data_IF_566075743515
#
_entry.id   IF_566075743515
#
_cell.length_a   1.000
_cell.length_b   1.000
_cell.length_c   1.000
_cell.angle_alpha   90.00
_cell.angle_beta   90.00
_cell.angle_gamma   90.00
#
_symmetry.space_group_name_H-M   'P 1'
#
loop_
_entity.id
_entity.type
_entity.pdbx_description
1 polymer ?
#
# COMPACT_ATOMS: atom_id res chain seq x y z
N UNK A 1 23.61 -26.52 4.77
CA UNK A 1 22.23 -26.54 4.09
C UNK A 1 21.48 -25.51 4.33
N UNK A 2 21.19 -24.55 3.39
CA UNK A 2 20.37 -23.58 4.04
C UNK A 2 18.24 -24.14 3.19
N UNK A 3 17.85 -24.04 4.10
CA UNK A 3 16.04 -23.63 3.62
C UNK A 3 15.66 -22.78 4.70
N UNK A 4 14.76 -21.90 4.10
CA UNK A 4 13.36 -21.39 4.09
C UNK A 4 13.04 -21.76 5.37
N UNK A 5 12.64 -19.80 5.52
CA UNK A 5 11.86 -19.80 6.53
C UNK A 5 10.38 -19.11 5.74
N UNK A 6 9.23 -19.94 5.76
CA UNK A 6 7.79 -19.57 5.29
C UNK A 6 7.61 -18.39 6.12
N UNK A 7 7.33 -17.58 5.90
CA UNK A 7 6.63 -15.88 6.24
C UNK A 7 4.91 -16.93 6.62
N UNK A 8 4.08 -16.62 7.73
CA UNK A 8 3.07 -16.73 7.95
C UNK A 8 2.06 -15.83 8.29
N UNK A 9 1.16 -15.57 7.96
CA UNK A 9 -0.08 -14.39 8.32
C UNK A 9 0.01 -13.45 8.98
N UNK A 10 0.38 -12.28 8.22
CA UNK A 10 -0.23 -11.10 8.29
C UNK A 10 -1.45 -10.90 7.61
N UNK A 11 -3.23 -11.43 8.02
CA UNK A 11 -4.12 -11.35 7.01
C UNK A 11 -4.20 -10.05 7.75
N UNK A 12 -4.80 -8.79 6.67
CA UNK A 12 -5.73 -8.07 7.22
C UNK A 12 -5.17 -6.91 7.30
N UNK A 13 -4.34 -6.16 6.22
CA UNK A 13 -3.97 -4.65 5.72
C UNK A 13 -3.21 -4.77 4.31
N UNK A 14 -3.98 -3.76 3.29
CA UNK A 14 -3.25 -3.68 2.16
C UNK A 14 -2.19 -3.44 2.12
N UNK A 15 -1.31 -4.24 2.34
CA UNK A 15 0.33 -3.94 2.11
C UNK A 15 0.86 -3.07 0.78
N UNK A 16 0.58 -2.02 1.02
CA UNK A 16 0.61 -1.39 0.33
C UNK A 16 2.58 -1.40 0.03
N UNK A 17 3.10 -1.66 -0.77
CA UNK A 17 4.90 -1.72 -0.72
C UNK A 17 5.05 -0.58 -0.51
N UNK A 18 5.43 0.04 0.60
CA UNK A 18 6.01 0.92 1.22
C UNK A 18 8.06 1.15 0.49
N UNK A 19 8.43 0.09 0.03
CA UNK A 19 9.40 -0.03 -0.64
C UNK A 19 9.61 0.00 -1.80
N UNK A 20 8.67 0.27 -2.69
CA UNK A 20 9.04 0.14 -3.84
C UNK A 20 8.91 1.81 -4.40
N UNK A 21 7.86 2.61 -3.87
CA UNK A 21 8.11 4.43 -4.45
C UNK A 21 9.30 5.07 -4.05
N UNK A 22 10.51 4.29 -4.58
CA UNK A 22 12.20 5.16 -4.40
C UNK A 22 12.77 5.15 -5.69
N UNK A 23 11.85 4.25 -7.04
CA UNK A 23 12.80 4.06 -7.88
C UNK A 23 11.73 4.56 -9.38
N UNK A 24 12.14 6.15 -10.07
CA UNK A 24 11.25 6.81 -10.98
C UNK A 24 11.72 7.79 -11.11
N UNK A 25 13.30 8.53 -11.00
CA UNK A 25 12.73 9.82 -11.49
C UNK A 25 13.87 10.11 -12.62
N UNK A 26 13.25 10.12 -13.60
CA UNK A 26 13.52 11.03 -14.88
C UNK A 26 12.87 10.78 -16.29
N UNK A 27 11.67 11.93 -16.32
CA UNK A 27 12.19 12.59 -18.00
C UNK A 27 11.18 13.36 -17.82
N UNK A 28 11.47 14.71 -17.58
CA UNK A 28 10.66 15.56 -18.28
C UNK A 28 11.34 16.36 -19.77
N UNK A 29 10.30 15.96 -20.56
CA UNK A 29 10.52 16.31 -22.16
C UNK A 29 9.21 17.59 -22.36
N UNK A 30 9.25 18.43 -21.73
CA UNK A 30 8.72 19.65 -22.62
C UNK A 30 8.97 19.37 -24.06
N UNK A 31 8.01 19.55 -24.83
CA UNK A 31 7.65 19.11 -26.17
C UNK A 31 6.66 20.25 -26.68
N UNK A 32 6.59 21.67 -26.63
CA UNK A 32 5.50 22.13 -27.41
C UNK A 32 6.06 22.88 -29.07
N UNK A 33 5.12 21.57 -29.84
CA UNK A 33 5.30 21.99 -30.79
C UNK A 33 4.03 22.38 -31.79
N UNK A 34 4.44 24.25 -31.58
CA UNK A 34 3.53 24.72 -32.41
C UNK A 34 3.83 24.64 -33.77
N UNK A 35 2.54 23.62 -34.51
CA UNK A 35 2.43 23.97 -35.95
C UNK A 35 1.41 24.96 -36.00
N UNK A 36 2.15 25.86 -36.58
CA UNK A 36 1.65 27.33 -37.11
C UNK A 36 1.19 26.75 -38.98
N UNK A 37 -0.27 26.51 -39.00
CA UNK A 37 -0.53 26.13 -40.63
C UNK A 37 -1.61 27.69 -40.86
N UNK A 38 -0.98 28.55 -41.42
CA UNK A 38 -1.90 29.31 -42.26
C UNK A 38 -2.82 29.38 -43.10
N UNK A 39 -4.30 29.34 -42.68
CA UNK A 39 -5.48 29.30 -43.35
C UNK A 39 -6.35 30.13 -42.80
N UNK A 40 -7.12 31.33 -43.48
CA UNK A 40 -8.36 31.60 -43.54
C UNK A 40 -9.68 31.40 -42.34
N UNK A 41 -10.39 32.37 -42.40
CA UNK A 41 -11.41 32.37 -42.44
C UNK A 41 -12.04 31.55 -40.97
N UNK A 42 -12.35 32.35 -39.68
CA UNK A 42 -13.84 32.46 -38.98
C UNK A 42 -14.45 30.89 -39.17
N UNK A 43 -13.42 29.91 -38.14
CA UNK A 43 -13.86 28.84 -37.39
C UNK A 43 -13.19 28.87 -35.94
N UNK A 44 -13.95 28.90 -34.85
CA UNK A 44 -12.96 28.58 -33.84
C UNK A 44 -11.89 27.31 -34.06
N UNK A 45 -11.09 27.86 -33.20
CA UNK A 45 -10.02 26.44 -33.51
C UNK A 45 -10.75 25.07 -32.64
N UNK A 46 -10.74 24.13 -34.05
CA UNK A 46 -11.05 22.84 -33.06
C UNK A 46 -10.30 22.43 -32.22
N UNK A 47 -11.17 21.51 -31.29
CA UNK A 47 -10.33 21.45 -30.05
C UNK A 47 -10.02 19.78 -30.79
N UNK A 48 -8.64 20.00 -29.77
CA UNK A 48 -7.48 18.44 -29.92
C UNK A 48 -8.74 17.43 -29.67
N UNK A 49 -8.91 16.35 -30.23
CA UNK A 49 -9.58 15.18 -30.32
C UNK A 49 -9.24 14.61 -28.68
N UNK A 50 -8.15 14.84 -27.75
CA UNK A 50 -7.81 14.43 -26.70
C UNK A 50 -7.73 15.46 -25.49
N UNK A 51 -8.54 16.79 -26.08
CA UNK A 51 -8.34 17.66 -24.87
C UNK A 51 -8.69 17.56 -23.96
N UNK A 52 -9.75 16.20 -23.48
CA UNK A 52 -10.12 16.03 -21.71
C UNK A 52 -8.98 15.49 -21.25
N UNK A 53 -8.22 14.21 -22.17
CA UNK A 53 -7.16 13.35 -21.58
C UNK A 53 -5.66 14.29 -21.22
N UNK A 54 -5.81 15.75 -21.95
CA UNK A 54 -4.38 16.83 -21.42
C UNK A 54 -4.89 17.33 -20.79
N UNK A 55 -6.56 17.62 -20.03
CA UNK A 55 -6.86 18.42 -18.82
C UNK A 55 -6.18 17.40 -17.78
N UNK A 56 -6.95 16.05 -17.88
CA UNK A 56 -6.73 14.92 -16.83
C UNK A 56 -5.41 14.76 -16.34
N UNK A 57 -4.43 14.88 -17.21
CA UNK A 57 -2.61 14.68 -17.08
C UNK A 57 -2.23 15.99 -16.32
N UNK A 58 -2.73 17.06 -16.73
CA UNK A 58 -2.45 18.37 -16.17
C UNK A 58 -2.76 18.47 -14.12
N UNK A 59 -3.99 18.05 -14.28
CA UNK A 59 -4.75 17.50 -13.07
C UNK A 59 -4.24 16.13 -11.84
N UNK A 60 -3.73 15.34 -13.07
CA UNK A 60 -2.63 14.51 -12.58
C UNK A 60 -1.25 14.53 -11.65
N UNK A 61 -0.87 15.55 -12.93
CA UNK A 61 0.73 16.04 -12.06
C UNK A 61 0.93 17.00 -11.12
N UNK A 62 -0.49 17.82 -10.77
CA UNK A 62 -0.96 18.76 -9.70
C UNK A 62 -0.97 17.33 -8.42
N UNK A 63 -1.54 16.80 -8.84
CA UNK A 63 -2.37 15.33 -7.53
C UNK A 63 -0.79 14.81 -7.15
N UNK A 64 0.12 14.02 -7.96
CA UNK A 64 0.92 13.56 -7.70
C UNK A 64 2.19 14.33 -6.94
N UNK A 65 2.28 15.70 -7.74
CA UNK A 65 3.12 17.13 -6.60
C UNK A 65 2.85 16.79 -5.85
N UNK A 66 1.50 17.12 -4.99
CA UNK A 66 0.87 17.14 -3.62
C UNK A 66 0.76 16.12 -2.79
N UNK A 67 0.65 14.84 -3.71
CA UNK A 67 0.97 13.31 -3.08
C UNK A 67 2.40 13.56 -2.52
N UNK A 68 3.17 13.93 -3.21
CA UNK A 68 4.79 13.53 -2.88
C UNK A 68 4.86 14.45 -1.91
N UNK A 69 4.59 15.73 -1.91
CA UNK A 69 4.97 16.49 -0.80
C UNK A 69 4.20 15.71 0.63
N UNK A 70 2.88 15.80 0.58
CA UNK A 70 2.35 14.83 1.70
C UNK A 70 3.37 13.81 2.39
N UNK A 71 3.88 13.12 1.32
CA UNK A 71 4.34 11.84 1.53
C UNK A 71 6.15 12.25 2.46
N UNK A 72 6.46 13.17 2.05
CA UNK A 72 8.03 14.27 2.88
C UNK A 72 7.01 14.39 3.82
N UNK A 73 6.03 15.09 4.06
CA UNK A 73 5.79 15.35 5.49
C UNK A 73 5.33 13.73 6.51
N UNK A 74 4.69 13.15 6.02
CA UNK A 74 4.36 12.12 6.84
C UNK A 74 5.66 11.25 6.90
N UNK A 75 6.82 11.55 6.42
CA UNK A 75 7.98 10.88 6.45
C UNK A 75 8.80 11.78 7.36
N UNK A 76 9.06 12.89 7.71
CA UNK A 76 9.92 13.65 8.48
C UNK A 76 8.87 13.34 10.23
N UNK A 77 7.64 13.32 9.76
CA UNK A 77 7.02 13.23 11.46
C UNK A 77 6.81 11.69 11.72
N UNK A 78 7.06 11.01 11.35
CA UNK A 78 7.16 9.47 11.17
C UNK A 78 8.88 8.95 11.95
N UNK A 79 9.91 9.67 11.96
CA UNK A 79 10.90 10.05 11.84
C UNK A 79 11.15 10.69 13.53
N UNK A 80 10.28 11.40 13.42
CA UNK A 80 10.38 12.04 15.25
C UNK A 80 9.82 11.35 15.81
N UNK A 81 8.82 10.73 15.36
CA UNK A 81 7.89 9.62 16.68
C UNK A 81 8.28 8.64 16.53
N UNK A 82 9.22 8.18 15.54
CA UNK A 82 10.23 6.93 15.99
C UNK A 82 11.15 7.23 17.13
N UNK A 83 11.73 8.22 17.00
CA UNK A 83 12.93 8.41 18.33
C UNK A 83 12.01 8.79 19.80
N UNK A 84 10.86 8.52 20.02
CA UNK A 84 9.90 8.72 21.07
C UNK A 84 9.71 7.49 21.47
N UNK A 85 9.23 6.24 20.44
CA UNK A 85 8.96 5.28 21.07
C UNK A 85 10.04 4.65 22.00
N UNK A 86 9.16 4.00 23.11
CA UNK A 86 9.41 2.59 23.86
C UNK A 86 9.93 1.98 23.61
N UNK A 87 11.24 1.38 24.07
CA UNK A 87 11.48 -0.04 24.13
C UNK A 87 10.39 -1.17 23.69
N UNK A 88 10.91 -2.07 22.19
CA UNK A 88 10.14 -3.32 22.09
C UNK A 88 9.65 -3.70 22.97
N UNK A 89 8.82 -4.50 23.64
CA UNK A 89 8.80 -5.75 24.85
C UNK A 89 9.45 -6.89 23.92
N UNK A 90 9.81 -7.81 24.44
CA UNK A 90 10.27 -9.13 23.99
C UNK A 90 9.12 -9.83 23.62
N UNK A 91 8.94 -10.84 22.30
CA UNK A 91 8.07 -11.59 22.11
C UNK A 91 8.11 -12.49 22.44
N UNK A 92 6.66 -12.96 23.24
CA UNK A 92 6.12 -13.81 24.17
C UNK A 92 6.94 -15.41 23.20
N UNK A 93 7.56 -16.14 24.30
CA UNK A 93 8.06 -17.20 23.90
C UNK A 93 8.00 -17.69 25.27
N UNK A 94 6.93 -19.28 24.64
CA UNK A 94 6.42 -19.92 25.51
C UNK A 94 7.70 -20.83 26.55
N UNK A 95 7.78 -20.79 28.06
CA UNK A 95 8.62 -21.80 28.52
C UNK A 95 8.61 -23.19 27.87
N UNK A 96 10.12 -24.07 27.89
CA UNK A 96 10.44 -25.43 28.21
C UNK A 96 9.11 -25.92 29.50
N UNK A 97 8.69 -26.79 28.72
CA UNK A 97 8.05 -27.54 29.79
C UNK A 97 9.01 -28.96 30.46
N UNK A 98 8.62 -28.57 31.75
CA UNK A 98 10.24 -29.41 32.76
C UNK A 98 8.94 -31.18 32.24
N UNK A 99 10.07 -31.85 32.57
CA UNK A 99 10.32 -33.55 31.87
C UNK A 99 9.23 -34.38 32.87
N UNK A 100 9.22 -33.83 34.18
CA UNK A 100 7.85 -34.40 35.49
C UNK A 100 6.35 -33.49 34.27
N UNK A 101 6.57 -32.47 34.17
CA UNK A 101 5.37 -32.15 33.73
C UNK A 101 5.30 -32.41 32.41
N UNK A 102 6.56 -32.83 31.69
CA UNK A 102 5.83 -33.75 30.18
C UNK A 102 5.64 -35.05 30.13
N UNK A 103 5.99 -35.30 31.47
CA UNK A 103 5.52 -37.40 31.75
C UNK A 103 4.08 -37.29 31.86
N UNK A 104 3.86 -36.54 32.77
CA UNK A 104 2.66 -36.28 33.64
C UNK A 104 1.50 -35.85 32.11
N UNK A 105 1.47 -35.05 31.31
CA UNK A 105 1.08 -35.01 30.43
C UNK A 105 0.97 -35.56 29.13
N UNK A 106 2.02 -36.68 29.26
CA UNK A 106 2.09 -37.70 28.08
C UNK A 106 1.16 -39.07 28.64
N UNK A 107 0.92 -39.06 29.86
CA UNK A 107 0.17 -40.10 30.62
C UNK A 107 -1.58 -39.69 30.48
N UNK A 108 -1.90 -38.33 30.52
CA UNK A 108 -3.31 -38.15 30.19
C UNK A 108 -3.59 -38.70 28.91
N UNK A 109 -5.52 -39.45 29.75
CA UNK A 109 -6.09 -39.32 28.41
C UNK A 109 -6.41 -38.60 28.17
N UNK A 110 -7.27 -38.72 26.27
CA UNK A 110 -8.59 -37.53 25.66
C UNK A 110 -9.33 -36.89 26.89
N UNK A 111 -9.57 -37.75 27.72
CA UNK A 111 -11.02 -37.54 28.63
C UNK A 111 -10.08 -36.69 29.80
N UNK A 112 -8.93 -36.55 30.14
CA UNK A 112 -8.33 -35.58 31.19
C UNK A 112 -8.50 -34.31 30.35
N UNK A 113 -7.94 -33.95 29.44
CA UNK A 113 -7.93 -33.32 28.80
C UNK A 113 -8.63 -31.90 28.85
N UNK A 114 -10.00 -32.45 29.02
CA UNK A 114 -11.47 -32.03 28.92
C UNK A 114 -12.01 -31.94 30.04
N UNK A 115 -11.78 -31.81 31.44
CA UNK A 115 -11.73 -32.32 32.63
C UNK A 115 -11.04 -31.75 33.93
N UNK A 116 -11.83 -31.51 35.13
CA UNK A 116 -11.27 -31.16 35.86
C UNK A 116 -10.17 -32.09 36.62
N UNK A 117 -9.69 -33.58 35.80
CA UNK A 117 -9.00 -34.22 36.30
C UNK A 117 -7.84 -34.77 35.63
N UNK A 118 -6.62 -33.13 35.59
CA UNK A 118 -6.25 -33.00 35.00
C UNK A 118 -4.70 -33.46 35.84
N UNK A 119 -3.11 -33.27 35.90
CA UNK A 119 -2.57 -34.08 36.79
C UNK A 119 -2.09 -32.23 37.50
N UNK A 120 -2.08 -32.22 38.86
CA UNK A 120 -2.09 -31.03 39.30
C UNK A 120 -0.76 -30.32 38.99
N UNK A 121 0.61 -31.37 38.73
CA UNK A 121 1.49 -30.69 38.14
C UNK A 121 1.55 -29.93 36.86
N UNK A 122 1.22 -30.70 35.85
CA UNK A 122 0.22 -30.00 34.43
C UNK A 122 -0.71 -28.77 34.49
N UNK A 123 -1.46 -29.12 35.59
CA UNK A 123 -2.30 -27.93 36.11
C UNK A 123 -1.88 -26.46 36.13
N UNK A 124 -0.55 -27.27 37.36
CA UNK A 124 0.50 -25.81 37.69
C UNK A 124 0.86 -24.96 36.73
N UNK A 125 1.70 -25.74 36.16
CA UNK A 125 2.79 -25.18 34.85
C UNK A 125 1.87 -24.64 33.88
N UNK A 126 1.03 -25.04 33.49
CA UNK A 126 -0.30 -24.49 32.39
C UNK A 126 -0.40 -23.31 33.38
N UNK A 127 -1.14 -23.22 34.42
CA UNK A 127 -1.72 -21.61 34.53
C UNK A 127 -0.12 -20.57 34.96
N UNK A 128 0.55 -21.16 35.18
CA UNK A 128 1.72 -20.04 35.38
C UNK A 128 1.98 -19.28 34.17
N UNK A 129 2.35 -20.48 33.04
CA UNK A 129 2.50 -20.27 31.73
C UNK A 129 1.49 -19.32 31.32
N UNK A 130 0.14 -19.70 31.71
CA UNK A 130 -0.86 -18.27 30.87
C UNK A 130 -0.92 -17.29 31.92
N UNK A 131 -0.49 -17.00 33.20
CA UNK A 131 0.22 -15.55 34.43
C UNK A 131 0.92 -15.26 33.23
N UNK A 132 2.38 -15.47 32.66
CA UNK A 132 3.22 -15.12 32.19
C UNK A 132 2.99 -14.87 30.65
N UNK A 133 2.47 -15.25 30.27
CA UNK A 133 1.37 -15.03 28.54
C UNK A 133 0.64 -13.63 28.90
N UNK A 134 -0.47 -13.90 29.81
CA UNK A 134 -0.98 -12.62 29.96
C UNK A 134 0.10 -11.24 30.69
N UNK A 135 1.01 -11.34 31.08
CA UNK A 135 1.76 -10.09 31.32
C UNK A 135 2.80 -10.05 30.67
N UNK A 136 3.20 -10.71 29.46
CA UNK A 136 3.70 -10.12 28.50
C UNK A 136 2.38 -9.57 27.05
N UNK A 137 1.46 -9.94 27.27
CA UNK A 137 0.20 -9.28 26.88
C UNK A 137 0.04 -7.96 27.16
N UNK A 138 -0.11 -8.25 28.13
CA UNK A 138 -0.50 -6.48 29.21
C UNK A 138 0.77 -5.37 28.59
N UNK A 139 2.40 -6.14 28.56
CA UNK A 139 3.77 -5.47 28.04
C UNK A 139 3.19 -5.26 26.90
N UNK A 140 2.66 -5.79 25.69
CA UNK A 140 2.20 -5.67 24.47
C UNK A 140 1.29 -4.82 24.15
N UNK A 141 0.45 -4.51 25.03
CA UNK A 141 -0.53 -3.32 25.07
C UNK A 141 -0.37 -2.47 25.28
N UNK A 142 0.25 -2.02 26.60
CA UNK A 142 0.87 -1.13 27.09
C UNK A 142 1.92 -0.47 26.18
N UNK A 143 3.27 -0.78 25.31
CA UNK A 143 3.90 -0.49 24.37
C UNK A 143 3.00 -0.36 23.03
N UNK A 144 1.68 -0.85 22.75
CA UNK A 144 0.75 -0.19 21.92
C UNK A 144 0.38 0.86 22.28
N UNK A 145 -0.36 1.13 23.37
CA UNK A 145 -1.19 2.28 23.56
C UNK A 145 -0.21 3.72 23.48
N UNK A 146 0.75 3.17 23.79
CA UNK A 146 1.87 4.51 24.11
C UNK A 146 1.96 4.65 22.33
N UNK A 147 2.81 3.97 21.48
CA UNK A 147 2.53 3.75 20.32
C UNK A 147 1.94 4.71 19.88
N UNK A 148 0.66 4.40 19.61
CA UNK A 148 -0.44 5.13 18.96
C UNK A 148 -1.05 6.51 20.09
N UNK A 149 -0.46 6.75 20.83
CA UNK A 149 -0.68 8.24 22.09
C UNK A 149 0.58 8.80 20.79
N UNK A 150 2.10 8.35 20.71
CA UNK A 150 2.72 9.17 20.26
C UNK A 150 2.64 9.63 19.06
N UNK A 151 1.80 9.15 18.40
CA UNK A 151 1.86 8.84 16.75
C UNK A 151 0.51 10.01 16.78
N UNK A 152 -0.30 9.69 17.31
CA UNK A 152 -1.44 10.64 17.26
C UNK A 152 -1.04 11.88 18.16
N UNK A 153 -0.19 12.42 18.97
CA UNK A 153 0.06 13.73 19.51
C UNK A 153 1.54 14.20 18.40
N UNK A 154 2.21 13.27 17.92
CA UNK A 154 3.05 13.86 16.89
C UNK A 154 2.57 14.33 15.77
N UNK A 155 1.24 14.35 15.69
CA UNK A 155 0.46 14.68 14.09
C UNK A 155 0.85 13.47 12.70
N UNK A 156 1.31 11.68 13.54
CA UNK A 156 1.97 10.96 12.40
C UNK A 156 0.55 10.38 11.65
N UNK A 157 -0.60 10.10 12.47
CA UNK A 157 -1.70 10.12 11.86
C UNK A 157 -2.46 10.78 10.84
N UNK A 158 -2.53 12.07 11.50
CA UNK A 158 -3.02 13.17 10.46
C UNK A 158 -1.94 13.36 8.87
N UNK A 159 -0.56 13.35 9.40
CA UNK A 159 0.27 13.05 7.92
C UNK A 159 -0.19 11.99 7.00
N UNK A 160 -0.28 10.90 7.63
CA UNK A 160 -1.08 9.37 7.17
C UNK A 160 -2.31 9.59 6.11
N UNK A 161 -3.50 10.38 7.12
CA UNK A 161 -4.83 10.49 6.55
C UNK A 161 -4.29 11.25 5.35
N UNK A 162 -3.93 12.51 5.12
CA UNK A 162 -3.58 13.45 4.38
C UNK A 162 -2.93 12.94 3.07
N UNK A 163 -1.69 12.21 3.52
CA UNK A 163 -1.11 11.20 2.40
C UNK A 163 -1.81 10.74 1.49
N UNK A 164 -2.94 9.84 2.20
CA UNK A 164 -4.00 9.29 2.09
C UNK A 164 -4.78 9.35 1.13
N UNK A 165 -5.61 10.52 1.49
CA UNK A 165 -6.78 11.35 0.55
C UNK A 165 -5.72 11.75 -0.75
N UNK A 166 -4.51 12.12 -0.75
CA UNK A 166 -3.68 12.54 -1.61
C UNK A 166 -3.01 11.72 -2.52
N UNK A 167 -3.26 10.20 -2.00
CA UNK A 167 -3.04 8.88 -3.08
C UNK A 167 -4.01 8.78 -3.59
N UNK A 168 -5.20 8.80 -2.86
CA UNK A 168 -6.57 8.33 -3.72
C UNK A 168 -7.33 9.37 -4.69
N UNK A 169 -6.74 10.73 -4.25
CA UNK A 169 -7.06 11.78 -5.60
C UNK A 169 -6.37 11.78 -7.19
N UNK A 170 -5.20 10.83 -6.81
CA UNK A 170 -4.19 10.59 -7.90
C UNK A 170 -4.76 9.45 -8.90
N UNK A 171 -4.59 8.21 -7.62
CA UNK A 171 -5.58 6.97 -8.45
C UNK A 171 -6.96 7.08 -8.90
N UNK A 172 -8.12 8.58 -8.89
CA UNK A 172 -9.66 8.14 -9.03
C UNK A 172 -8.83 9.18 -10.44
N UNK A 173 -8.03 9.80 -10.42
CA UNK A 173 -7.92 11.15 -12.22
C UNK A 173 -6.72 9.95 -12.98
N UNK A 174 -6.24 8.54 -12.44
CA UNK A 174 -5.52 8.10 -13.31
C UNK A 174 -6.67 6.72 -13.78
N UNK A 175 -7.54 6.76 -12.98
CA UNK A 175 -9.51 5.67 -13.62
C UNK A 175 -9.64 6.21 -14.47
N UNK A 176 -9.91 7.73 -14.41
CA UNK A 176 -10.23 8.65 -15.45
C UNK A 176 -9.61 8.43 -16.37
N UNK A 177 -8.42 8.84 -16.74
CA UNK A 177 -7.31 8.66 -17.32
C UNK A 177 -7.62 7.27 -18.35
N UNK A 178 -7.88 6.18 -17.92
CA UNK A 178 -8.06 4.80 -18.46
C UNK A 178 -9.30 4.75 -19.12
N UNK A 179 -10.61 5.50 -18.36
CA UNK A 179 -11.59 5.27 -19.11
C UNK A 179 -12.01 6.18 -19.81
N UNK A 180 -11.46 7.46 -19.90
CA UNK A 180 -11.71 8.49 -21.34
C UNK A 180 -10.65 7.68 -22.91
N UNK A 181 -11.43 7.35 -23.63
CA UNK A 181 -10.34 7.11 -24.90
C UNK A 181 -9.69 7.81 -25.68
N UNK A 182 -8.48 7.38 -25.72
CA UNK A 182 -7.19 7.92 -26.27
C UNK A 182 -8.06 7.25 -28.44
N UNK A 183 -7.87 9.08 -28.82
CA UNK A 183 -8.20 9.42 -30.26
C UNK A 183 -6.30 9.33 -31.38
N UNK A 184 -5.48 9.94 -30.38
CA UNK A 184 -4.49 9.92 -30.76
C UNK A 184 -3.01 9.15 -30.23
N UNK A 185 -1.95 9.33 -31.18
CA UNK A 185 -0.76 9.26 -30.11
C UNK A 185 -0.19 9.80 -28.97
N UNK A 186 -0.66 11.12 -28.97
CA UNK A 186 -0.50 11.62 -27.95
C UNK A 186 -1.43 11.59 -26.61
N UNK A 187 -2.50 11.43 -26.94
CA UNK A 187 -3.66 10.35 -26.08
C UNK A 187 -3.01 9.38 -25.32
N UNK A 188 -2.51 8.46 -26.45
CA UNK A 188 -1.56 7.22 -25.55
C UNK A 188 -0.76 7.02 -24.36
N UNK A 189 -0.11 8.43 -24.56
CA UNK A 189 1.47 9.34 -23.99
C UNK A 189 1.02 9.39 -22.78
N UNK A 190 -0.36 10.20 -22.70
CA UNK A 190 -1.27 10.35 -20.98
C UNK A 190 -1.02 9.47 -20.38
N UNK A 191 -1.72 7.88 -21.34
CA UNK A 191 -2.32 6.76 -20.76
C UNK A 191 -1.24 6.09 -20.09
N UNK A 192 0.30 6.50 -21.18
CA UNK A 192 1.17 5.47 -20.54
C UNK A 192 1.93 6.31 -19.17
N UNK A 193 2.17 7.72 -19.63
CA UNK A 193 2.10 8.76 -17.99
C UNK A 193 1.65 7.84 -16.83
N UNK A 194 -0.01 7.78 -17.19
CA UNK A 194 -0.76 7.91 -15.89
C UNK A 194 -0.79 6.22 -14.94
N UNK A 195 -0.27 5.49 -16.09
CA UNK A 195 0.24 3.98 -15.93
C UNK A 195 1.52 4.38 -15.31
N UNK A 196 2.75 4.79 -15.48
CA UNK A 196 3.86 4.64 -15.11
C UNK A 196 3.74 5.54 -13.36
N UNK A 197 2.80 6.62 -13.16
CA UNK A 197 2.67 7.54 -12.25
C UNK A 197 1.87 6.67 -10.84
N UNK A 198 1.11 5.79 -11.22
CA UNK A 198 0.52 4.84 -10.39
C UNK A 198 1.56 3.56 -10.05
N UNK A 199 2.66 3.65 -10.58
CA UNK A 199 3.33 2.21 -10.33
C UNK A 199 2.31 1.27 -10.84
N UNK A 200 1.60 1.10 -12.23
CA UNK A 200 0.88 -0.29 -12.51
C UNK A 200 2.21 -0.86 -13.53
N UNK A 201 3.51 -0.54 -13.23
CA UNK A 201 4.52 -1.25 -14.39
C UNK A 201 4.75 -3.33 -13.79
N UNK A 202 3.67 -3.90 -12.84
CA UNK A 202 4.04 -5.11 -12.50
C UNK A 202 2.90 -5.44 -13.96
N UNK A 203 3.64 -6.73 -14.81
CA UNK A 203 2.57 -7.43 -15.59
C UNK A 203 1.88 -8.83 -15.18
N UNK A 204 2.25 -8.85 -13.55
CA UNK A 204 2.41 -10.18 -12.71
C UNK A 204 0.46 -10.09 -12.83
N UNK A 205 -0.45 -9.21 -12.97
CA UNK A 205 -2.03 -9.10 -12.74
C UNK A 205 -2.43 -8.09 -14.27
N UNK A 206 -3.80 -8.48 -14.38
CA UNK A 206 -3.76 -7.52 -14.97
C UNK A 206 -4.35 -5.80 -14.96
N UNK A 207 -3.45 -5.04 -15.66
CA UNK A 207 -3.38 -3.65 -16.03
C UNK A 207 -4.48 -3.31 -16.25
N UNK A 208 -5.54 -2.49 -15.62
CA UNK A 208 -6.33 -1.63 -16.49
C UNK A 208 -5.81 0.27 -16.86
N UNK A 209 -4.33 -0.01 -17.18
CA UNK A 209 -4.39 0.85 -17.83
C UNK A 209 -3.62 0.43 -19.17
N UNK A 210 -3.01 -1.15 -19.48
CA UNK A 210 -2.25 -1.44 -20.43
C UNK A 210 -3.51 -2.19 -20.99
N UNK A 211 -4.68 -2.47 -20.30
CA UNK A 211 -6.06 -3.47 -20.99
C UNK A 211 -6.42 -1.63 -21.94
N UNK A 212 -6.73 -0.36 -21.13
CA UNK A 212 -7.11 0.56 -21.72
C UNK A 212 -6.31 0.63 -22.86
N UNK A 213 -4.79 0.80 -22.95
CA UNK A 213 -4.19 0.93 -24.19
C UNK A 213 -4.10 0.55 -25.09
N UNK A 214 -4.31 -1.20 -24.62
CA UNK A 214 -4.59 -1.85 -25.89
C UNK A 214 -6.43 -2.07 -26.43
N UNK A 215 -6.90 -1.27 -25.99
CA UNK A 215 -8.33 -1.02 -26.78
C UNK A 215 -8.23 0.13 -27.13
N UNK A 216 -7.65 1.12 -26.83
CA UNK A 216 -7.51 2.45 -27.86
C UNK A 216 -6.83 1.94 -29.12
N UNK A 217 -5.87 1.49 -28.84
CA UNK A 217 -4.93 0.57 -30.18
C UNK A 217 -5.85 -0.42 -31.43
N UNK A 218 -6.66 -1.00 -31.03
CA UNK A 218 -7.47 -1.56 -31.20
C UNK A 218 -8.24 -0.68 -32.35
N UNK A 219 -9.02 0.38 -31.59
CA UNK A 219 -9.89 1.04 -32.10
C UNK A 219 -9.61 1.72 -33.46
N UNK A 220 -8.13 2.51 -33.15
CA UNK A 220 -7.10 3.07 -33.99
C UNK A 220 -6.99 2.33 -35.81
N UNK A 221 -6.50 0.96 -35.35
CA UNK A 221 -6.21 0.49 -36.29
C UNK A 221 -7.16 -0.56 -36.96
N UNK A 222 -8.99 -0.38 -36.42
CA UNK A 222 -10.23 -0.82 -36.89
C UNK A 222 -10.49 0.50 -37.89
N UNK A 223 -9.86 1.80 -38.13
CA UNK A 223 -10.53 2.52 -39.03
C UNK A 223 -10.94 4.24 -38.28
N UNK A 224 -11.15 3.94 -36.97
CA UNK A 224 -11.60 5.56 -36.42
C UNK A 224 -13.09 5.74 -36.73
N UNK A 225 -14.39 4.70 -37.03
CA UNK A 225 -15.37 5.12 -37.48
C UNK A 225 -16.45 5.12 -35.96
N UNK A 226 -16.55 6.23 -36.00
CA UNK A 226 -17.78 6.66 -34.80
C UNK A 226 -18.96 6.63 -35.45
#
# INVERSE_FOLDING_TARGET
MPNTTVLAAAEGMPEINRRRMLLGLAAASTAAAAITVASAAGCAPAEHPDAALFRLDQEMEEAYSQMNRAAKVCKRVSRKCEKLYPPRPPKWEEPDMPEDVRVAFQAMTVKDMGTINRPAIYAAWSNEVKEQKAANNGLQDAYSAKWKEINREGGLDAAEDAFDVRSNELWELGLRIFATPANTLEGMVVKLRAAVRMDLQSFADENDGFLSIAADIRRLASGGTA
#
